data_IF_100363552280
#
_entry.id   IF_100363552280
#
_cell.length_a   1.000
_cell.length_b   1.000
_cell.length_c   1.000
_cell.angle_alpha   90.00
_cell.angle_beta   90.00
_cell.angle_gamma   90.00
#
_symmetry.space_group_name_H-M   'P 1'
#
loop_
_entity.id
_entity.type
_entity.pdbx_description
1 polymer ?
#
# COMPACT_ATOMS: atom_id res chain seq x y z
N UNK A 1 31.36 8.97 -14.05
CA UNK A 1 30.10 9.39 -12.97
C UNK A 1 30.72 10.55 -11.95
N UNK A 2 29.81 10.93 -11.82
CA UNK A 2 30.38 12.42 -11.24
C UNK A 2 30.10 11.75 -9.78
N UNK A 3 31.58 12.36 -8.80
CA UNK A 3 31.31 11.50 -7.32
C UNK A 3 30.12 11.96 -6.21
N UNK A 4 29.58 13.47 -6.67
CA UNK A 4 28.57 13.88 -6.13
C UNK A 4 26.65 13.22 -6.27
N UNK A 5 26.98 12.58 -7.65
CA UNK A 5 25.55 11.54 -7.76
C UNK A 5 26.02 9.93 -7.71
N UNK A 6 27.21 10.01 -7.66
CA UNK A 6 27.71 8.04 -7.16
C UNK A 6 27.01 8.59 -5.62
N UNK A 7 27.01 9.32 -4.51
CA UNK A 7 27.08 9.48 -3.20
C UNK A 7 25.38 9.50 -3.04
N UNK A 8 25.02 10.40 -4.00
CA UNK A 8 23.18 10.77 -4.28
C UNK A 8 22.90 8.79 -4.50
N UNK A 9 22.89 8.20 -4.94
CA UNK A 9 22.83 6.84 -5.55
C UNK A 9 22.91 5.90 -4.60
N UNK A 10 23.83 6.16 -3.31
CA UNK A 10 24.11 5.44 -2.47
C UNK A 10 23.46 5.70 -1.08
N UNK A 11 22.93 6.93 -1.21
CA UNK A 11 22.03 7.70 -0.28
C UNK A 11 20.73 7.12 -0.42
N UNK A 12 20.41 6.94 -1.52
CA UNK A 12 18.97 6.44 -2.02
C UNK A 12 18.59 5.03 -1.66
N UNK A 13 19.60 4.35 -2.04
CA UNK A 13 19.79 3.26 -2.00
C UNK A 13 20.11 2.33 -0.75
N UNK A 14 20.78 3.34 0.56
CA UNK A 14 20.52 3.14 1.60
C UNK A 14 19.04 3.64 2.15
N UNK A 15 18.81 4.57 2.22
CA UNK A 15 17.29 4.83 2.60
C UNK A 15 16.14 3.47 2.13
N UNK A 16 16.33 3.56 0.86
CA UNK A 16 15.14 2.66 0.58
C UNK A 16 15.71 1.08 1.10
N UNK A 17 16.79 0.65 1.37
CA UNK A 17 16.70 -0.29 1.93
C UNK A 17 16.25 -0.44 3.53
N UNK A 18 16.65 0.96 4.46
CA UNK A 18 16.51 0.77 5.62
C UNK A 18 15.03 0.66 5.64
N UNK A 19 14.19 1.17 4.72
CA UNK A 19 12.88 1.49 4.71
C UNK A 19 12.31 -0.44 4.43
N UNK A 20 10.87 -0.29 4.98
CA UNK A 20 10.37 -1.56 5.36
C UNK A 20 10.53 -2.38 3.50
N UNK A 21 10.98 -3.75 3.79
CA UNK A 21 11.91 -4.40 2.41
C UNK A 21 10.17 -4.69 2.02
N UNK A 22 9.12 -5.21 2.10
CA UNK A 22 8.07 -5.17 1.61
C UNK A 22 7.28 -4.15 0.92
N UNK A 23 6.71 -3.24 1.74
CA UNK A 23 6.58 -2.06 0.53
C UNK A 23 7.64 -1.37 -0.23
N UNK A 24 8.91 -1.60 -0.14
CA UNK A 24 9.69 -1.30 -1.07
C UNK A 24 9.83 -2.28 -2.19
N UNK A 25 9.03 -3.37 -2.19
CA UNK A 25 9.06 -4.19 -3.41
C UNK A 25 7.77 -4.02 -4.34
N UNK A 26 6.61 -3.60 -3.58
CA UNK A 26 5.18 -3.22 -3.67
C UNK A 26 5.48 -1.83 -4.42
N UNK A 27 6.06 -1.54 -4.36
CA UNK A 27 6.37 0.18 -4.58
C UNK A 27 6.95 0.30 -6.43
N UNK A 28 7.93 -0.64 -5.75
CA UNK A 28 9.19 -0.71 -6.88
C UNK A 28 8.59 -1.44 -8.16
N UNK A 29 7.39 -2.27 -8.24
CA UNK A 29 6.95 -3.27 -9.44
C UNK A 29 5.39 -2.75 -9.69
N UNK A 30 4.65 -2.59 -8.54
CA UNK A 30 3.41 -2.59 -8.35
C UNK A 30 2.95 -0.94 -9.34
N UNK A 31 4.05 -0.13 -8.88
CA UNK A 31 3.73 1.56 -9.28
C UNK A 31 3.87 1.73 -10.98
N UNK A 32 5.44 0.98 -11.71
CA UNK A 32 4.89 1.18 -13.05
C UNK A 32 3.94 0.29 -13.80
N UNK A 33 3.33 -0.52 -13.18
CA UNK A 33 2.22 -1.48 -13.47
C UNK A 33 1.08 -1.18 -13.53
N UNK A 34 0.81 -0.07 -12.53
CA UNK A 34 -0.09 0.96 -12.62
C UNK A 34 -0.33 1.79 -13.43
N UNK A 35 0.97 2.66 -13.70
CA UNK A 35 1.17 3.78 -14.70
C UNK A 35 1.10 2.83 -16.01
N UNK A 36 1.28 1.90 -16.21
CA UNK A 36 0.83 0.94 -17.84
C UNK A 36 -0.58 0.58 -17.55
N UNK A 37 -1.08 0.12 -16.90
CA UNK A 37 -2.79 -0.18 -16.66
C UNK A 37 -3.07 1.21 -17.06
N UNK A 38 -3.00 2.17 -16.62
CA UNK A 38 -3.91 3.38 -16.28
C UNK A 38 -3.57 4.11 -17.88
N UNK A 39 -2.22 4.15 -18.52
CA UNK A 39 -1.85 4.56 -19.64
C UNK A 39 -2.70 3.71 -20.54
N UNK A 40 -2.63 2.32 -20.88
CA UNK A 40 -3.34 1.90 -21.93
C UNK A 40 -5.39 1.73 -21.64
N UNK A 41 -6.05 1.74 -20.37
CA UNK A 41 -7.27 2.35 -20.73
C UNK A 41 -7.43 3.50 -21.36
N UNK A 42 -6.38 4.66 -20.67
CA UNK A 42 -6.23 6.11 -21.40
C UNK A 42 -6.08 6.17 -22.84
N UNK A 43 -5.79 5.09 -23.59
CA UNK A 43 -5.24 5.00 -24.63
C UNK A 43 -6.58 4.72 -25.43
N UNK A 44 -7.44 3.66 -24.68
CA UNK A 44 -8.37 3.12 -25.21
C UNK A 44 -9.29 3.41 -25.41
N UNK A 45 -9.38 4.74 -24.37
CA UNK A 45 -10.59 5.83 -24.20
C UNK A 45 -10.34 7.29 -24.75
N UNK A 46 -9.44 7.41 -24.96
CA UNK A 46 -9.15 8.69 -24.83
C UNK A 46 -7.83 9.42 -26.12
N UNK A 47 -7.48 8.36 -26.96
CA UNK A 47 -6.76 8.13 -27.47
C UNK A 47 -4.69 9.01 -26.85
N UNK A 48 -3.44 8.57 -27.64
CA UNK A 48 -2.47 8.32 -27.44
C UNK A 48 -1.92 9.49 -26.52
N UNK A 49 -2.30 10.87 -27.09
CA UNK A 49 -1.92 12.12 -26.42
C UNK A 49 -2.18 11.91 -24.98
N UNK A 50 -3.84 11.65 -24.53
CA UNK A 50 -4.04 12.12 -23.50
C UNK A 50 -3.30 10.91 -22.50
N UNK A 51 -3.14 9.43 -23.20
CA UNK A 51 -2.04 7.99 -22.48
C UNK A 51 -1.26 8.85 -22.23
N UNK A 52 -0.15 9.50 -23.05
CA UNK A 52 1.30 9.76 -22.15
C UNK A 52 1.17 10.78 -21.35
N UNK A 53 0.29 11.84 -21.48
CA UNK A 53 -0.22 12.73 -20.55
C UNK A 53 -0.05 11.59 -18.86
N UNK A 54 -0.83 11.09 -18.98
CA UNK A 54 -1.63 10.42 -17.96
C UNK A 54 -0.34 9.48 -17.45
N UNK A 55 0.30 8.62 -18.28
CA UNK A 55 1.38 7.75 -17.81
C UNK A 55 2.49 8.76 -17.05
N UNK A 56 2.76 10.22 -17.71
CA UNK A 56 3.56 11.14 -17.40
C UNK A 56 3.54 11.48 -15.41
N UNK A 57 2.07 11.73 -15.48
CA UNK A 57 1.30 11.91 -14.22
C UNK A 57 1.84 11.03 -12.99
N UNK A 58 1.50 10.05 -13.99
CA UNK A 58 1.48 8.46 -13.02
C UNK A 58 2.66 8.59 -12.55
N UNK A 59 3.60 8.36 -13.43
CA UNK A 59 5.40 8.13 -13.56
C UNK A 59 5.52 8.66 -12.36
N UNK A 60 5.29 10.20 -12.45
CA UNK A 60 5.93 11.18 -11.20
C UNK A 60 5.19 11.03 -9.97
N UNK A 61 3.39 10.86 -9.94
CA UNK A 61 3.08 10.38 -8.54
C UNK A 61 3.64 9.21 -8.30
N UNK A 62 4.02 8.00 -8.88
CA UNK A 62 4.81 6.86 -8.11
C UNK A 62 6.32 7.38 -7.54
N UNK A 63 6.90 8.16 -8.72
CA UNK A 63 8.34 8.53 -7.32
C UNK A 63 8.18 9.47 -6.19
N UNK A 64 6.75 10.25 -6.43
CA UNK A 64 6.49 10.79 -5.12
C UNK A 64 5.94 10.21 -3.81
N UNK A 65 5.16 8.96 -4.62
CA UNK A 65 4.64 8.10 -3.16
C UNK A 65 6.50 6.89 -2.62
N UNK A 66 7.31 6.55 -3.38
CA UNK A 66 8.18 6.06 -3.66
C UNK A 66 9.19 7.40 -2.81
N UNK A 67 9.03 8.46 -2.64
CA UNK A 67 10.04 9.39 -1.90
C UNK A 67 9.32 9.43 -0.20
N UNK A 68 7.88 9.37 -0.24
CA UNK A 68 7.06 9.64 0.79
C UNK A 68 7.23 8.57 1.75
N UNK A 69 7.07 7.06 0.74
CA UNK A 69 7.07 6.09 2.12
C UNK A 69 8.49 5.20 2.31
N UNK A 70 9.13 5.26 1.14
CA UNK A 70 10.61 4.31 1.04
C UNK A 70 11.73 5.36 1.70
N UNK A 71 11.68 6.24 0.84
CA UNK A 71 13.00 7.12 1.32
C UNK A 71 12.70 7.80 2.36
N UNK A 72 11.80 8.21 2.53
CA UNK A 72 11.76 9.39 3.54
C UNK A 72 12.15 8.55 5.04
N UNK A 73 11.18 7.48 5.49
CA UNK A 73 11.47 6.69 6.92
C UNK A 73 12.56 6.21 6.38
N UNK A 74 13.59 5.63 5.77
CA UNK A 74 14.65 5.12 5.96
C UNK A 74 15.59 5.63 5.79
N UNK A 75 15.52 7.11 4.73
CA UNK A 75 16.31 8.69 5.05
C UNK A 75 16.35 9.33 6.82
N UNK A 76 15.36 8.83 7.43
CA UNK A 76 15.10 9.74 8.91
C UNK A 76 15.77 8.84 9.65
N UNK A 77 15.85 7.37 9.43
CA UNK A 77 16.82 6.46 10.33
C UNK A 77 17.85 6.40 10.18
N UNK A 78 18.69 6.86 8.82
CA UNK A 78 20.11 7.20 8.80
C UNK A 78 20.32 8.48 9.66
N UNK A 79 19.69 9.58 9.16
CA UNK A 79 19.85 10.55 9.73
C UNK A 79 19.96 10.41 11.48
N UNK A 80 20.51 9.57 12.16
CA UNK A 80 20.59 9.85 13.81
C UNK A 80 21.18 10.92 14.06
N UNK A 81 20.89 10.97 15.53
CA UNK A 81 21.87 12.15 16.18
C UNK A 81 23.06 12.25 16.28
N UNK A 82 23.89 11.50 16.34
CA UNK A 82 25.24 10.15 16.19
C UNK A 82 25.81 10.70 14.52
N UNK A 83 25.16 10.38 13.82
CA UNK A 83 25.37 10.23 12.39
C UNK A 83 25.32 11.65 11.39
N UNK A 84 24.63 12.95 12.17
CA UNK A 84 24.18 13.82 11.90
C UNK A 84 25.43 14.78 12.13
N UNK A 85 26.24 14.45 13.15
CA UNK A 85 27.16 15.20 13.50
C UNK A 85 28.61 14.43 13.39
N UNK A 86 28.51 12.85 13.12
CA UNK A 86 29.92 12.79 12.92
C UNK A 86 30.53 12.17 11.65
N UNK A 87 29.30 12.22 10.23
CA UNK A 87 29.13 12.34 9.30
C UNK A 87 29.39 13.20 8.08
N UNK A 88 30.41 13.82 7.66
CA UNK A 88 30.87 15.17 6.94
C UNK A 88 29.61 15.16 6.26
N UNK A 89 28.84 16.42 5.79
CA UNK A 89 27.85 16.30 4.61
C UNK A 89 27.01 15.31 4.52
N UNK A 90 26.83 14.58 4.96
CA UNK A 90 25.83 13.76 4.90
C UNK A 90 24.23 14.14 4.53
N UNK A 91 24.09 14.88 6.12
CA UNK A 91 22.40 15.33 6.37
C UNK A 91 22.47 16.67 5.05
N UNK A 92 23.50 17.11 4.67
CA UNK A 92 22.99 18.06 3.48
C UNK A 92 22.69 18.15 2.24
N UNK A 93 23.36 16.11 2.03
CA UNK A 93 23.18 15.18 0.84
C UNK A 93 21.42 14.62 1.15
N UNK A 94 21.70 14.37 2.57
CA UNK A 94 19.96 14.05 2.43
C UNK A 94 18.94 14.95 2.33
N UNK A 95 19.28 16.24 2.32
CA UNK A 95 18.34 17.41 2.11
C UNK A 95 17.94 17.62 1.01
N UNK A 96 19.12 18.05 0.32
CA UNK A 96 19.45 18.30 -0.96
C UNK A 96 18.65 16.89 -2.03
N UNK A 97 19.09 15.93 -1.91
CA UNK A 97 18.31 14.82 -1.98
C UNK A 97 17.56 14.52 -2.30
N UNK A 98 16.80 14.90 -1.32
CA UNK A 98 15.10 14.99 -0.72
C UNK A 98 14.67 16.21 -1.20
N UNK A 99 15.14 17.26 -1.26
CA UNK A 99 14.29 18.13 -2.09
C UNK A 99 14.23 18.20 -3.62
N UNK A 100 15.14 17.61 -4.20
CA UNK A 100 15.13 17.60 -5.54
C UNK A 100 14.45 16.23 -5.94
N UNK A 101 14.63 15.03 -4.72
CA UNK A 101 13.20 14.16 -5.80
C UNK A 101 11.66 14.09 -5.25
N UNK A 102 11.67 14.97 -4.49
CA UNK A 102 10.62 16.08 -4.56
C UNK A 102 9.47 17.24 -5.28
N UNK A 103 10.69 17.83 -5.12
CA UNK A 103 10.60 19.20 -6.58
C UNK A 103 10.29 18.09 -7.86
N UNK A 104 11.62 17.74 -8.32
CA UNK A 104 11.13 17.17 -9.92
C UNK A 104 9.77 16.56 -10.66
N UNK A 105 9.49 15.55 -9.28
CA UNK A 105 8.19 15.18 -9.93
C UNK A 105 6.51 16.53 -9.83
N UNK A 106 6.61 16.84 -9.13
CA UNK A 106 5.93 18.17 -8.50
C UNK A 106 5.83 19.20 -10.15
N UNK A 107 7.30 19.21 -10.32
CA UNK A 107 7.32 20.44 -11.57
C UNK A 107 7.18 19.44 -12.77
N UNK A 108 7.26 18.40 -12.71
CA UNK A 108 7.09 17.36 -13.78
C UNK A 108 5.37 17.50 -14.25
N UNK A 109 4.71 17.28 -13.15
CA UNK A 109 3.17 17.67 -13.28
C UNK A 109 2.91 18.43 -13.81
N UNK A 110 3.31 19.56 -12.91
CA UNK A 110 2.99 21.05 -13.49
C UNK A 110 2.85 20.98 -15.04
N UNK A 111 3.93 20.60 -15.40
CA UNK A 111 4.47 20.76 -16.58
C UNK A 111 3.70 19.54 -17.87
N UNK A 112 2.89 19.11 -17.19
CA UNK A 112 2.51 17.62 -17.98
C UNK A 112 2.31 18.32 -19.61
N UNK A 113 2.12 17.69 -20.38
CA UNK A 113 2.20 18.91 -21.55
C UNK A 113 0.27 18.31 -22.23
N UNK A 114 -0.27 19.39 -22.39
CA UNK A 114 -1.36 19.57 -22.58
C UNK A 114 -2.66 19.46 -21.56
N UNK A 115 -2.33 19.52 -20.53
CA UNK A 115 -3.19 19.51 -19.00
C UNK A 115 -3.95 20.65 -18.70
N UNK A 116 -5.07 20.75 -18.50
CA UNK A 116 -5.94 21.70 -18.50
C UNK A 116 -5.63 22.81 -17.18
N UNK A 117 -4.59 24.17 -17.36
CA UNK A 117 -3.94 24.55 -16.24
C UNK A 117 -4.93 24.56 -15.10
N UNK A 118 -6.06 25.05 -15.04
CA UNK A 118 -7.12 24.91 -14.01
C UNK A 118 -7.19 23.72 -13.25
N UNK A 119 -7.03 22.71 -13.82
CA UNK A 119 -7.38 21.65 -13.18
C UNK A 119 -5.95 20.57 -12.77
N UNK A 120 -4.54 21.33 -12.94
CA UNK A 120 -3.57 21.05 -12.97
C UNK A 120 -3.11 21.97 -11.50
N UNK A 121 -3.38 22.95 -11.44
CA UNK A 121 -3.53 23.67 -10.28
C UNK A 121 -3.97 23.05 -9.08
N UNK A 122 -4.60 22.81 -9.10
CA UNK A 122 -5.88 21.91 -8.57
C UNK A 122 -5.09 20.84 -7.66
N UNK A 123 -4.72 19.80 -8.41
CA UNK A 123 -4.63 18.73 -8.36
C UNK A 123 -2.82 18.66 -7.39
N UNK A 124 -2.22 19.26 -8.14
CA UNK A 124 -1.06 19.84 -7.62
C UNK A 124 -0.93 20.19 -5.64
N UNK A 125 -1.74 21.01 -5.58
CA UNK A 125 -2.02 21.40 -4.21
C UNK A 125 -1.90 20.24 -3.25
N UNK A 126 -3.24 19.57 -3.85
CA UNK A 126 -3.53 18.26 -3.17
C UNK A 126 -2.32 17.23 -2.90
N UNK A 127 -1.86 16.59 -4.30
CA UNK A 127 -0.52 15.78 -4.07
C UNK A 127 0.47 16.51 -3.17
N UNK A 128 0.95 17.32 -3.32
CA UNK A 128 2.06 18.25 -2.50
C UNK A 128 1.73 18.11 -1.06
N UNK A 129 0.46 18.58 -0.59
CA UNK A 129 -0.12 18.50 0.42
C UNK A 129 -0.41 17.34 1.24
N UNK A 130 -0.64 16.52 0.36
CA UNK A 130 -0.74 15.00 0.53
C UNK A 130 1.01 14.32 1.02
N UNK A 131 1.51 14.64 0.17
CA UNK A 131 3.16 13.96 0.19
C UNK A 131 3.91 14.51 1.80
N UNK A 132 3.42 15.90 1.53
CA UNK A 132 4.16 16.87 2.96
C UNK A 132 3.68 16.01 4.37
N UNK A 133 1.97 15.76 4.07
CA UNK A 133 1.70 14.52 5.20
C UNK A 133 2.24 13.88 5.68
N UNK A 134 2.55 13.52 4.31
CA UNK A 134 2.92 11.49 4.62
C UNK A 134 4.73 11.59 4.87
N UNK A 135 5.44 12.89 4.39
CA UNK A 135 6.70 12.78 5.02
C UNK A 135 6.76 13.60 5.94
N UNK A 136 5.96 13.65 6.79
CA UNK A 136 5.99 15.19 8.14
C UNK A 136 5.62 13.59 9.08
N UNK A 137 4.70 12.67 8.77
CA UNK A 137 4.19 11.33 9.55
C UNK A 137 5.23 10.55 9.47
N UNK A 138 5.95 10.73 8.51
CA UNK A 138 7.16 9.12 8.31
C UNK A 138 8.31 9.95 9.38
N UNK A 139 8.64 11.13 9.28
CA UNK A 139 9.25 11.96 10.18
C UNK A 139 8.89 11.42 11.82
N UNK A 140 7.58 11.17 11.83
CA UNK A 140 7.05 11.04 13.09
C UNK A 140 6.26 12.50 13.73
N UNK A 141 5.92 13.50 12.73
CA UNK A 141 5.73 14.65 13.47
C UNK A 141 3.85 14.41 13.42
N UNK A 142 3.85 14.86 14.72
CA UNK A 142 2.03 14.97 14.64
C UNK A 142 0.94 15.40 14.21
N UNK A 143 1.76 16.49 13.43
CA UNK A 143 1.33 17.32 12.23
C UNK A 143 0.94 16.79 10.83
N UNK A 144 1.21 15.13 10.60
CA UNK A 144 1.39 14.69 10.00
C UNK A 144 0.02 14.20 9.02
N UNK A 145 -0.88 13.73 10.02
CA UNK A 145 -2.27 13.08 10.05
C UNK A 145 -3.29 14.59 9.59
N UNK A 146 -2.88 15.49 10.74
CA UNK A 146 -3.77 16.48 10.56
C UNK A 146 -3.44 17.45 8.59
N UNK A 147 -2.48 17.71 8.62
CA UNK A 147 -2.26 17.61 6.75
C UNK A 147 -2.35 16.54 5.90
N UNK A 148 -2.62 15.32 6.14
CA UNK A 148 -2.85 14.46 5.07
C UNK A 148 -4.76 14.96 5.39
N UNK A 149 -5.07 14.84 6.39
CA UNK A 149 -6.79 15.02 6.57
C UNK A 149 -6.69 16.36 5.44
N UNK A 150 -6.35 17.43 6.17
CA UNK A 150 -6.29 18.94 5.51
C UNK A 150 -6.43 18.66 4.25
N UNK A 151 -5.31 18.28 3.05
CA UNK A 151 -5.55 17.81 2.10
C UNK A 151 -6.70 17.15 1.01
N UNK A 152 -7.37 15.91 2.09
CA UNK A 152 -8.51 15.48 1.60
C UNK A 152 -10.08 16.44 1.69
N UNK A 153 -9.52 16.83 2.76
CA UNK A 153 -11.15 17.95 3.35
C UNK A 153 -10.65 19.38 2.58
N UNK A 154 -9.57 19.55 1.89
CA UNK A 154 -9.32 21.15 1.12
C UNK A 154 -9.67 21.01 0.53
N UNK A 155 -9.63 19.73 -0.32
CA UNK A 155 -10.14 19.66 -2.08
C UNK A 155 -11.76 19.58 -1.62
N UNK A 156 -12.72 19.67 -0.95
CA UNK A 156 -13.49 20.03 -0.50
C UNK A 156 -14.29 21.04 -0.85
N UNK A 157 -13.07 22.34 -0.35
CA UNK A 157 -13.88 23.75 -0.80
C UNK A 157 -12.80 24.08 -2.15
N UNK A 158 -12.44 23.78 -2.78
CA UNK A 158 -11.57 24.20 -3.86
C UNK A 158 -12.56 24.72 -5.11
N UNK A 159 -13.91 24.64 -4.97
CA UNK A 159 -15.08 24.86 -5.59
C UNK A 159 -15.53 26.52 -5.31
N UNK A 160 -15.28 26.51 -3.90
CA UNK A 160 -15.69 27.53 -3.28
C UNK A 160 -14.62 28.75 -3.22
N UNK A 161 -13.40 28.52 -3.99
CA UNK A 161 -12.68 29.66 -4.06
C UNK A 161 -13.24 30.71 -4.96
N UNK A 162 -12.31 31.96 -4.02
CA UNK A 162 -13.10 33.62 -5.03
C UNK A 162 -12.11 32.82 -6.26
N UNK A 163 -13.46 33.70 -7.42
CA UNK A 163 -12.87 33.55 -8.56
C UNK A 163 -11.60 34.01 -9.23
N UNK A 164 -10.89 34.78 -8.55
CA UNK A 164 -10.01 35.44 -8.67
C UNK A 164 -8.60 34.47 -8.45
N UNK A 165 -8.94 33.67 -7.10
CA UNK A 165 -7.67 32.79 -7.12
C UNK A 165 -8.01 31.44 -7.85
N UNK A 166 -9.29 30.66 -8.05
CA UNK A 166 -9.67 30.06 -9.01
C UNK A 166 -8.33 30.14 -10.36
N UNK A 167 -8.91 31.65 -11.14
CA UNK A 167 -8.56 32.03 -12.11
C UNK A 167 -6.71 32.43 -11.88
N UNK A 168 -5.91 32.75 -10.85
CA UNK A 168 -4.62 32.91 -10.99
C UNK A 168 -4.29 31.17 -11.01
N UNK A 169 -4.90 30.37 -9.69
CA UNK A 169 -4.52 28.86 -10.14
C UNK A 169 -4.46 28.02 -11.37
N UNK A 170 -5.50 28.70 -12.60
CA UNK A 170 -5.58 28.32 -13.77
C UNK A 170 -4.64 28.82 -14.62
N UNK A 171 -4.03 29.95 -14.47
CA UNK A 171 -2.93 30.78 -15.12
C UNK A 171 -1.46 30.28 -14.99
N UNK A 172 -0.67 30.56 -16.30
CA UNK A 172 0.75 29.94 -16.07
C UNK A 172 1.45 30.63 -15.29
N UNK A 173 1.20 32.31 -14.96
CA UNK A 173 2.00 32.28 -14.13
C UNK A 173 1.90 32.25 -12.42
N UNK A 174 0.21 31.81 -12.51
CA UNK A 174 -0.23 31.49 -10.86
C UNK A 174 0.45 29.87 -10.85
N UNK A 175 0.70 28.90 -11.55
CA UNK A 175 1.32 27.57 -11.64
C UNK A 175 2.66 27.92 -11.35
N UNK A 176 3.60 29.03 -12.07
CA UNK A 176 4.69 29.49 -11.42
C UNK A 176 5.37 29.89 -10.03
N UNK A 177 4.24 30.48 -9.64
CA UNK A 177 4.37 30.83 -8.17
C UNK A 177 4.31 30.24 -7.48
N UNK A 178 3.03 29.13 -7.25
CA UNK A 178 2.81 27.90 -6.60
C UNK A 178 4.03 27.20 -6.34
N UNK A 179 4.57 26.74 -7.71
CA UNK A 179 6.05 26.15 -8.25
C UNK A 179 7.18 26.34 -7.34
N UNK A 180 7.16 28.35 -7.34
CA UNK A 180 7.99 28.60 -6.06
C UNK A 180 7.72 28.61 -4.41
N UNK A 181 6.81 28.94 -4.59
CA UNK A 181 5.89 28.24 -2.79
C UNK A 181 6.22 27.17 -2.75
N UNK A 182 6.06 26.39 -3.76
CA UNK A 182 6.36 24.63 -3.05
C UNK A 182 8.15 24.49 -2.41
N UNK A 183 8.77 25.01 -3.51
CA UNK A 183 9.93 24.54 -3.53
C UNK A 183 10.53 25.64 -2.34
N UNK A 184 10.08 26.40 -1.48
CA UNK A 184 10.19 27.15 -0.41
C UNK A 184 9.77 26.37 0.79
N UNK A 185 8.03 25.51 0.50
CA UNK A 185 7.94 24.88 1.90
C UNK A 185 8.86 23.51 1.41
N UNK A 186 8.97 22.99 0.27
CA UNK A 186 9.93 22.07 0.41
C UNK A 186 11.07 21.59 1.43
N UNK A 187 11.93 22.77 1.15
CA UNK A 187 13.47 23.05 1.58
C UNK A 187 13.22 23.07 2.75
N UNK A 188 12.03 23.89 3.59
CA UNK A 188 11.88 24.53 4.99
C UNK A 188 11.45 22.95 5.69
N UNK A 189 10.22 21.86 4.82
CA UNK A 189 10.07 20.44 5.82
C UNK A 189 11.26 20.17 5.46
N UNK A 190 11.73 19.61 4.33
CA UNK A 190 13.12 18.93 4.32
C UNK A 190 13.99 19.22 5.25
N UNK A 191 14.39 20.42 5.72
CA UNK A 191 15.27 20.79 6.73
C UNK A 191 14.47 20.33 8.27
N UNK A 192 13.20 20.30 8.43
CA UNK A 192 12.74 20.02 9.56
C UNK A 192 12.36 18.37 9.58
N UNK A 193 12.50 17.67 8.63
CA UNK A 193 12.55 16.36 9.26
C UNK A 193 14.12 15.81 9.69
N UNK A 194 14.71 16.38 9.20
CA UNK A 194 16.50 16.45 8.91
C UNK A 194 16.86 16.89 9.37
N UNK A 195 16.35 17.34 11.14
CA UNK A 195 17.55 18.38 12.15
C UNK A 195 18.80 17.89 11.76
N UNK A 196 19.45 19.32 12.31
CA UNK A 196 21.25 19.06 12.72
C UNK A 196 21.20 18.45 14.13
N UNK A 197 22.03 17.62 14.23
CA UNK A 197 22.48 16.85 15.39
C UNK A 197 22.71 18.13 16.40
N UNK A 198 21.94 17.50 17.48
CA UNK A 198 21.82 17.93 18.69
C UNK A 198 20.59 17.92 19.42
N UNK A 199 20.66 19.02 20.75
CA UNK A 199 19.16 18.67 21.32
C UNK A 199 17.79 18.55 21.01
N UNK A 200 17.61 19.34 20.04
CA UNK A 200 16.36 19.23 19.05
C UNK A 200 16.22 17.95 18.73
N UNK A 201 16.90 17.18 17.81
CA UNK A 201 17.24 16.28 17.63
C UNK A 201 16.62 14.90 18.02
N UNK A 202 17.57 15.36 19.46
CA UNK A 202 17.35 14.36 20.11
C UNK A 202 16.00 13.75 21.18
N UNK A 203 15.58 15.51 21.39
CA UNK A 203 14.26 15.77 21.94
C UNK A 203 12.55 15.15 20.53
N UNK A 204 12.90 15.35 19.52
CA UNK A 204 12.16 14.61 18.39
C UNK A 204 12.20 12.91 18.66
N UNK A 205 13.81 12.48 18.36
CA UNK A 205 13.49 10.96 18.67
C UNK A 205 13.28 10.95 20.43
N UNK A 206 12.95 11.40 21.15
CA UNK A 206 12.65 10.97 22.55
C UNK A 206 11.36 10.91 22.45
N UNK A 207 10.24 12.01 22.09
CA UNK A 207 9.33 12.21 21.85
C UNK A 207 8.83 10.73 21.15
N UNK A 208 9.22 10.75 19.48
CA UNK A 208 8.96 9.48 18.93
C UNK A 208 9.08 8.01 19.47
N UNK A 209 10.07 8.28 20.70
CA UNK A 209 10.26 6.57 21.55
C UNK A 209 9.24 6.92 22.75
N UNK A 210 8.61 7.63 23.09
CA UNK A 210 7.91 7.84 24.32
C UNK A 210 6.56 7.62 23.70
N UNK A 211 6.10 8.12 22.60
CA UNK A 211 4.74 7.89 21.49
C UNK A 211 5.06 6.28 20.93
N UNK A 212 5.96 5.79 20.96
CA UNK A 212 6.47 3.98 20.64
C UNK A 212 6.51 3.04 22.05
N UNK A 213 6.64 3.93 23.23
CA UNK A 213 6.85 3.05 24.18
C UNK A 213 5.21 3.10 25.12
N UNK A 214 4.71 4.25 24.75
CA UNK A 214 3.66 4.16 25.12
C UNK A 214 2.27 3.35 24.25
N UNK A 215 3.05 3.17 23.18
CA UNK A 215 2.19 2.64 22.16
C UNK A 215 2.95 0.81 22.47
N UNK A 216 3.87 0.96 22.94
CA UNK A 216 4.35 -0.72 23.40
C UNK A 216 4.95 -1.40 22.05
N UNK A 217 5.69 -0.13 20.88
CA UNK A 217 5.60 -1.02 19.44
C UNK A 217 7.03 -0.39 18.76
N UNK A 218 8.09 -1.33 18.32
CA UNK A 218 8.68 -0.72 17.51
C UNK A 218 8.60 -0.31 16.20
N UNK A 219 7.91 0.74 15.67
CA UNK A 219 7.99 1.58 14.27
C UNK A 219 6.71 2.52 14.47
N UNK A 220 6.75 3.89 13.82
CA UNK A 220 5.28 4.74 14.24
C UNK A 220 4.66 4.73 12.86
N UNK A 221 4.57 4.50 11.88
CA UNK A 221 4.04 4.49 11.06
C UNK A 221 2.70 3.18 10.36
N UNK A 222 2.67 2.18 10.58
CA UNK A 222 2.14 0.83 10.63
C UNK A 222 1.05 0.37 11.30
N UNK A 223 2.17 0.27 12.44
CA UNK A 223 1.58 -0.30 13.86
C UNK A 223 1.14 0.20 14.76
N UNK A 224 0.45 1.52 14.39
CA UNK A 224 -0.08 2.37 15.77
C UNK A 224 -1.33 2.52 16.18
N UNK A 225 -1.86 1.71 15.05
CA UNK A 225 -3.59 2.32 15.15
C UNK A 225 -4.08 0.55 15.51
N UNK A 226 -3.45 -0.58 15.59
CA UNK A 226 -4.59 -1.55 16.01
C UNK A 226 -3.99 -2.79 17.10
N UNK A 227 -2.67 -2.02 18.14
CA UNK A 227 -1.75 -2.92 18.82
C UNK A 227 -2.65 -3.41 20.38
N UNK A 228 -3.05 -2.60 21.20
CA UNK A 228 -3.68 -2.75 22.17
C UNK A 228 -4.97 -3.48 22.09
N UNK A 229 -5.76 -3.03 21.29
CA UNK A 229 -6.90 -3.81 20.93
C UNK A 229 -7.02 -5.47 20.10
N UNK A 230 -6.21 -5.05 19.28
CA UNK A 230 -5.71 -6.48 18.54
C UNK A 230 -4.97 -7.22 19.62
N UNK A 231 -4.24 -7.00 20.07
CA UNK A 231 -3.57 -8.24 21.83
C UNK A 231 -4.35 -8.23 22.18
N UNK A 232 -5.36 -7.79 22.75
CA UNK A 232 -6.41 -8.34 23.88
C UNK A 232 -7.52 -9.53 23.32
N UNK A 233 -7.94 -9.09 22.10
CA UNK A 233 -8.56 -9.99 21.11
C UNK A 233 -7.67 -10.99 21.17
N UNK A 234 -6.27 -10.64 20.42
CA UNK A 234 -5.50 -11.92 20.43
C UNK A 234 -5.38 -12.78 21.44
N UNK A 235 -5.53 -12.56 22.55
CA UNK A 235 -5.34 -12.88 23.49
C UNK A 235 -6.76 -14.01 24.10
N UNK A 236 -8.01 -13.23 24.00
CA UNK A 236 -8.60 -14.12 24.09
C UNK A 236 -9.39 -14.77 23.15
N UNK A 237 -8.38 -15.04 21.65
CA UNK A 237 -9.03 -15.84 21.23
C UNK A 237 -7.83 -16.88 20.89
N UNK A 238 -6.51 -16.74 21.53
CA UNK A 238 -5.76 -17.90 21.75
C UNK A 238 -6.61 -18.66 23.09
N UNK A 239 -6.68 -18.15 23.98
CA UNK A 239 -7.25 -18.94 25.26
C UNK A 239 -8.38 -19.56 24.67
N UNK A 240 -9.41 -19.12 24.02
CA UNK A 240 -10.20 -19.93 23.84
C UNK A 240 -9.97 -20.77 22.72
N UNK A 241 -9.25 -20.91 21.84
CA UNK A 241 -8.48 -22.22 20.75
C UNK A 241 -7.93 -23.29 21.33
N UNK A 242 -6.62 -22.83 22.27
CA UNK A 242 -6.17 -23.30 22.90
C UNK A 242 -6.94 -24.32 23.88
N UNK A 243 -7.71 -23.89 24.57
CA UNK A 243 -9.35 -24.31 25.53
C UNK A 243 -10.00 -25.78 25.12
N UNK A 244 -10.18 -25.40 23.80
CA UNK A 244 -11.12 -26.26 22.93
C UNK A 244 -10.20 -26.61 21.99
N UNK A 245 -8.96 -26.97 22.06
CA UNK A 245 -8.34 -27.88 21.01
C UNK A 245 -8.17 -27.85 20.21
N UNK A 246 -8.53 -26.58 19.46
CA UNK A 246 -8.66 -26.49 17.78
C UNK A 246 -7.57 -26.60 17.05
N UNK A 247 -6.78 -27.62 16.86
CA UNK A 247 -5.62 -27.44 16.07
C UNK A 247 -5.31 -26.99 14.84
N UNK A 248 -6.50 -26.51 14.04
CA UNK A 248 -6.43 -25.59 13.10
C UNK A 248 -6.60 -24.31 13.12
N UNK A 249 -7.27 -23.84 14.03
CA UNK A 249 -6.67 -22.68 14.46
C UNK A 249 -5.91 -22.14 15.55
N UNK A 250 -5.37 -22.76 15.94
CA UNK A 250 -3.84 -23.05 16.55
C UNK A 250 -2.48 -23.26 15.76
N UNK A 251 -2.85 -23.92 14.32
CA UNK A 251 -1.60 -23.15 13.45
C UNK A 251 -1.69 -22.05 13.17
N UNK A 252 -2.90 -21.03 13.14
CA UNK A 252 -2.45 -20.16 12.53
C UNK A 252 -1.77 -18.93 13.85
N UNK A 253 -2.46 -19.14 14.63
CA UNK A 253 -1.25 -19.08 15.84
C UNK A 253 0.40 -18.66 15.67
N UNK A 254 0.57 -19.85 15.03
CA UNK A 254 2.28 -19.90 14.51
C UNK A 254 2.51 -18.81 13.67
N UNK A 255 1.63 -17.90 13.18
CA UNK A 255 2.31 -16.70 12.08
C UNK A 255 1.97 -15.77 13.07
N UNK A 256 1.91 -15.19 14.39
CA UNK A 256 1.49 -14.75 15.45
C UNK A 256 0.30 -13.37 15.43
N UNK A 257 0.23 -12.32 16.47
CA UNK A 257 -0.74 -11.75 17.02
C UNK A 257 -1.38 -10.90 15.91
N UNK A 258 -0.64 -10.50 14.88
CA UNK A 258 -0.72 -9.69 14.10
C UNK A 258 -1.33 -9.76 12.58
N UNK A 259 -2.13 -11.18 13.00
CA UNK A 259 -3.25 -11.84 12.08
C UNK A 259 -4.57 -12.75 12.32
N UNK A 260 -5.08 -11.94 13.39
CA UNK A 260 -6.19 -11.52 13.73
C UNK A 260 -7.02 -10.85 12.48
N UNK A 261 -8.25 -11.49 11.74
CA UNK A 261 -8.87 -10.62 10.67
C UNK A 261 -9.50 -9.78 11.45
N UNK A 262 -9.90 -9.76 12.85
CA UNK A 262 -9.69 -8.18 13.79
C UNK A 262 -9.16 -6.82 13.05
N UNK A 263 -7.58 -7.06 12.69
CA UNK A 263 -7.37 -6.16 12.62
C UNK A 263 -7.21 -5.38 11.07
N UNK A 264 -7.51 -6.83 9.90
CA UNK A 264 -8.10 -6.80 8.60
C UNK A 264 -9.63 -5.93 8.74
N UNK A 265 -10.79 -5.92 9.61
CA UNK A 265 -11.79 -5.53 10.03
C UNK A 265 -11.64 -4.14 10.48
N UNK A 266 -10.96 -4.42 11.45
CA UNK A 266 -10.57 -2.52 11.82
C UNK A 266 -9.81 -1.71 10.76
N UNK A 267 -8.95 -2.12 10.09
CA UNK A 267 -8.07 -1.34 8.96
C UNK A 267 -9.44 -1.19 7.80
N UNK A 268 -10.14 -2.31 7.53
CA UNK A 268 -10.74 -1.44 6.39
C UNK A 268 -12.25 -1.01 6.63
N UNK A 269 -12.48 -1.28 7.96
CA UNK A 269 -13.64 -0.03 9.13
C UNK A 269 -12.89 1.00 8.67
N UNK A 270 -11.87 1.43 9.21
CA UNK A 270 -11.61 2.77 9.26
C UNK A 270 -10.89 3.39 7.64
N UNK A 271 -10.44 2.46 6.78
CA UNK A 271 -10.94 3.00 5.43
C UNK A 271 -12.01 2.98 4.68
N UNK A 272 -12.78 2.22 5.02
CA UNK A 272 -14.25 2.56 4.36
C UNK A 272 -14.73 3.62 5.09
N UNK A 273 -14.90 4.02 6.65
CA UNK A 273 -15.81 5.45 7.39
C UNK A 273 -14.93 6.55 6.51
N UNK A 274 -13.21 6.14 6.02
CA UNK A 274 -12.43 7.15 4.79
C UNK A 274 -13.33 7.47 4.06
N UNK A 275 -13.50 6.05 2.92
CA UNK A 275 -14.24 6.58 1.99
C UNK A 275 -15.29 6.68 2.00
N UNK A 276 -16.52 6.24 3.21
CA UNK A 276 -17.49 6.93 3.08
C UNK A 276 -17.90 8.47 3.58
N UNK A 277 -17.05 9.01 4.25
CA UNK A 277 -16.45 10.17 4.76
C UNK A 277 -16.27 11.11 3.36
N UNK A 278 -15.53 10.46 2.57
CA UNK A 278 -14.68 11.48 1.23
C UNK A 278 -16.27 11.26 0.68
N UNK A 279 -17.00 9.95 -0.09
CA UNK A 279 -17.85 10.23 -0.55
C UNK A 279 -19.17 11.32 -0.48
N UNK A 280 -19.91 10.76 1.13
CA UNK A 280 -21.11 11.86 1.60
C UNK A 280 -20.14 13.11 1.44
N UNK A 281 -19.52 13.56 1.29
CA UNK A 281 -18.62 14.96 1.71
C UNK A 281 -18.60 15.41 -0.14
N UNK A 282 -18.03 14.29 -0.94
CA UNK A 282 -18.04 14.62 -2.66
C UNK A 282 -19.67 14.42 -3.02
N UNK A 283 -20.75 13.69 -2.76
CA UNK A 283 -22.11 14.17 -2.61
C UNK A 283 -22.63 15.28 -2.31
N UNK A 284 -22.44 16.12 -1.14
CA UNK A 284 -22.86 17.28 -0.81
C UNK A 284 -22.47 18.40 -1.89
N UNK A 285 -20.63 18.06 -2.23
CA UNK A 285 -20.20 19.31 -3.22
C UNK A 285 -20.48 19.09 -4.83
N UNK A 286 -20.91 17.95 -5.27
CA UNK A 286 -20.69 17.84 -6.72
C UNK A 286 -22.03 17.37 -7.20
N UNK A 287 -22.67 16.83 -6.19
CA UNK A 287 -23.92 16.02 -6.61
C UNK A 287 -23.70 14.76 -6.74
N UNK A 288 -25.01 13.75 -7.15
CA UNK A 288 -24.96 12.13 -6.54
C UNK A 288 -24.17 11.21 -7.88
N UNK A 289 -23.97 12.22 -9.37
CA UNK A 289 -23.37 12.04 -10.38
C UNK A 289 -22.24 11.49 -10.47
N UNK A 290 -21.18 12.44 -9.76
CA UNK A 290 -19.81 12.37 -9.46
C UNK A 290 -19.64 10.85 -8.68
N UNK A 291 -20.25 11.11 -7.72
CA UNK A 291 -20.64 9.50 -6.82
C UNK A 291 -20.50 7.78 -7.61
N UNK A 292 -20.90 8.40 -8.71
CA UNK A 292 -21.53 6.95 -9.57
C UNK A 292 -20.31 6.54 -10.45
N UNK A 293 -19.24 7.91 -10.83
CA UNK A 293 -18.43 7.99 -11.86
C UNK A 293 -17.05 7.42 -10.91
N UNK A 294 -16.81 7.71 -9.81
CA UNK A 294 -15.35 7.73 -9.25
C UNK A 294 -15.54 6.28 -7.78
N UNK A 295 -16.86 6.37 -7.57
CA UNK A 295 -17.03 5.55 -6.22
C UNK A 295 -16.73 4.15 -6.61
N UNK A 296 -16.41 3.13 -7.61
CA UNK A 296 -15.62 2.52 -7.52
C UNK A 296 -14.27 2.27 -8.15
N UNK A 297 -13.49 3.31 -7.92
CA UNK A 297 -12.44 3.68 -7.99
C UNK A 297 -11.90 4.00 -6.26
N UNK A 298 -13.03 4.34 -5.72
CA UNK A 298 -12.41 4.36 -4.33
C UNK A 298 -12.80 2.69 -3.59
N UNK A 299 -13.84 2.14 -4.25
CA UNK A 299 -13.75 0.98 -3.66
C UNK A 299 -12.83 -0.05 -4.46
N UNK A 300 -11.96 0.22 -5.31
CA UNK A 300 -10.88 -0.64 -5.41
C UNK A 300 -9.68 -0.42 -4.55
N UNK A 301 -9.84 1.09 -4.01
CA UNK A 301 -8.65 1.29 -2.50
C UNK A 301 -8.67 -0.13 -1.72
N UNK A 302 -9.86 -0.24 -1.31
CA UNK A 302 -10.24 -1.02 -0.18
C UNK A 302 -9.36 -2.64 -0.48
N UNK A 303 -9.57 -2.86 -1.85
CA UNK A 303 -8.80 -4.13 -2.43
C UNK A 303 -7.48 -4.00 -2.03
N UNK A 304 -6.74 -2.72 -2.32
CA UNK A 304 -5.32 -2.94 -1.24
C UNK A 304 -5.21 -3.69 -0.05
N UNK A 305 -6.42 -3.23 0.91
CA UNK A 305 -6.12 -3.95 2.11
C UNK A 305 -6.07 -5.39 2.30
N UNK A 306 -6.65 -6.14 1.65
CA UNK A 306 -6.33 -7.87 1.57
C UNK A 306 -5.00 -8.01 0.67
N UNK A 307 -4.64 -7.39 0.02
CA UNK A 307 -3.46 -7.52 -1.01
C UNK A 307 -2.16 -7.37 -0.21
N UNK A 308 -2.21 -6.20 0.78
CA UNK A 308 -1.31 -6.18 1.44
C UNK A 308 -1.47 -7.57 2.82
N UNK A 309 -2.27 -7.64 3.71
CA UNK A 309 -2.26 -8.96 4.41
C UNK A 309 -1.96 -10.29 4.21
N UNK A 310 -2.52 -10.47 2.34
CA UNK A 310 -1.73 -11.95 1.71
C UNK A 310 -0.16 -11.48 1.34
N UNK A 311 0.03 -10.50 1.09
CA UNK A 311 2.08 -10.19 0.89
C UNK A 311 2.64 -10.46 2.27
N UNK A 312 1.94 -9.99 3.66
CA UNK A 312 2.61 -9.85 4.94
C UNK A 312 2.37 -11.57 5.25
N UNK A 313 1.37 -11.98 4.87
CA UNK A 313 1.46 -13.51 5.59
C UNK A 313 2.63 -14.37 5.35
N UNK A 314 2.94 -14.48 4.06
CA UNK A 314 4.23 -14.98 3.14
C UNK A 314 5.61 -14.63 4.74
N UNK A 315 6.15 -13.75 4.74
CA UNK A 315 6.54 -13.01 5.53
C UNK A 315 7.24 -13.46 6.85
N UNK A 316 5.41 -13.48 7.49
CA UNK A 316 5.67 -13.51 8.80
C UNK A 316 5.58 -14.89 9.08
N UNK A 317 5.03 -16.23 8.83
CA UNK A 317 6.38 -17.28 8.60
C UNK A 317 7.08 -17.63 8.93
N UNK A 318 7.93 -16.86 8.35
CA UNK A 318 9.56 -17.05 8.75
C UNK A 318 9.66 -16.18 10.40
N UNK A 319 8.86 -15.23 10.89
CA UNK A 319 9.11 -13.93 11.78
C UNK A 319 9.14 -14.65 13.31
N UNK A 320 8.21 -15.64 13.74
CA UNK A 320 7.89 -16.52 14.72
C UNK A 320 8.30 -17.46 14.74
N UNK A 321 9.90 -18.05 15.21
CA UNK A 321 10.64 -19.19 15.08
C UNK A 321 10.08 -19.79 16.87
N UNK A 322 9.95 -18.89 17.60
CA UNK A 322 9.61 -19.13 19.10
C UNK A 322 8.28 -19.72 18.86
N UNK A 323 6.99 -19.20 18.38
CA UNK A 323 5.88 -19.33 18.42
C UNK A 323 5.45 -20.79 18.03
N UNK A 324 6.17 -20.98 17.13
CA UNK A 324 6.54 -22.03 16.05
C UNK A 324 6.91 -23.19 16.97
N UNK A 325 7.86 -22.73 17.49
CA UNK A 325 8.09 -24.24 18.29
C UNK A 325 7.64 -24.49 19.43
N UNK A 326 7.04 -23.69 19.86
CA UNK A 326 5.75 -23.45 21.09
C UNK A 326 4.95 -24.64 20.85
N UNK A 327 4.22 -24.19 19.23
CA UNK A 327 3.10 -24.42 19.06
C UNK A 327 3.16 -26.23 18.70
N UNK A 328 4.67 -26.89 18.05
CA UNK A 328 4.83 -28.30 18.08
C UNK A 328 4.02 -28.90 19.47
N UNK A 329 4.77 -28.36 20.68
CA UNK A 329 4.30 -29.01 22.19
C UNK A 329 2.98 -29.03 22.32
N UNK A 330 2.34 -28.27 21.20
CA UNK A 330 0.91 -28.68 21.70
C UNK A 330 0.10 -29.76 21.25
N UNK A 331 -0.82 -30.31 22.72
CA UNK A 331 -0.71 -31.75 21.98
C UNK A 331 -1.99 -32.13 20.97
N UNK A 332 -2.55 -31.13 20.49
CA UNK A 332 -3.82 -31.16 19.19
C UNK A 332 -2.66 -31.23 18.17
N UNK A 333 -1.59 -31.03 17.73
CA UNK A 333 -0.92 -30.87 16.40
C UNK A 333 -1.11 -32.15 15.78
N UNK A 334 -1.18 -32.34 14.52
CA UNK A 334 -0.65 -33.23 13.61
C UNK A 334 0.42 -34.22 13.73
N UNK A 335 0.31 -35.56 14.52
CA UNK A 335 2.28 -35.95 14.65
C UNK A 335 2.57 -36.44 12.94
N UNK A 336 2.01 -36.17 11.40
CA UNK A 336 2.86 -36.04 10.60
C UNK A 336 2.75 -35.06 10.23
N UNK A 337 4.28 -34.99 9.09
CA UNK A 337 4.28 -33.50 8.15
C UNK A 337 3.15 -33.06 7.45
N UNK A 338 3.17 -34.28 6.13
CA UNK A 338 2.13 -34.06 5.11
C UNK A 338 0.29 -33.47 5.96
N UNK A 339 0.35 -33.76 6.90
CA UNK A 339 -1.07 -33.27 7.60
C UNK A 339 -0.92 -32.06 8.18
N UNK A 340 -0.08 -31.40 9.27
CA UNK A 340 -0.09 -30.47 9.25
C UNK A 340 -0.23 -29.85 8.29
N UNK A 341 0.64 -29.49 7.03
CA UNK A 341 1.31 -28.72 5.97
C UNK A 341 -0.08 -28.97 4.96
N UNK A 342 -1.27 -30.01 5.50
CA UNK A 342 -2.33 -29.79 4.45
C UNK A 342 -3.46 -28.63 5.38
N UNK A 343 -3.57 -28.92 6.58
CA UNK A 343 -3.81 -28.21 7.69
C UNK A 343 -3.58 -26.49 7.84
N UNK A 344 -2.26 -26.33 7.52
CA UNK A 344 -1.68 -24.91 7.50
C UNK A 344 -2.07 -24.25 6.00
N UNK A 345 -2.09 -24.81 5.27
CA UNK A 345 -2.28 -24.75 4.06
C UNK A 345 -3.81 -24.64 3.46
N UNK A 346 -4.70 -25.33 3.94
CA UNK A 346 -5.98 -25.36 4.27
C UNK A 346 -6.16 -23.94 5.41
N UNK A 347 -5.27 -23.64 6.37
CA UNK A 347 -5.63 -22.57 7.15
C UNK A 347 -5.47 -20.95 6.07
N UNK A 348 -4.13 -21.01 5.75
CA UNK A 348 -3.89 -19.79 5.24
C UNK A 348 -4.79 -19.36 3.90
N UNK A 349 -5.47 -20.62 3.28
CA UNK A 349 -6.22 -20.10 1.99
C UNK A 349 -7.49 -20.00 2.74
N UNK A 350 -8.47 -20.37 3.57
CA UNK A 350 -9.15 -19.78 4.21
C UNK A 350 -8.90 -18.45 4.85
N UNK A 351 -8.31 -17.88 5.37
CA UNK A 351 -7.56 -16.69 6.12
C UNK A 351 -7.44 -15.72 4.52
N UNK A 352 -6.49 -16.08 3.85
CA UNK A 352 -6.81 -15.48 2.52
C UNK A 352 -8.02 -15.25 1.43
N UNK A 353 -8.78 -16.63 1.51
CA UNK A 353 -10.13 -16.22 1.16
C UNK A 353 -11.11 -15.52 1.58
N UNK A 354 -11.39 -15.56 3.12
CA UNK A 354 -11.98 -14.57 4.30
C UNK A 354 -11.73 -13.17 4.08
N UNK A 355 -10.10 -13.12 3.87
CA UNK A 355 -9.83 -11.57 3.72
C UNK A 355 -10.38 -10.66 2.58
N UNK A 356 -9.87 -11.66 1.22
CA UNK A 356 -10.73 -11.32 0.17
C UNK A 356 -11.98 -10.89 -0.17
N UNK A 357 -13.02 -11.78 0.60
CA UNK A 357 -14.52 -11.92 0.58
C UNK A 357 -14.82 -10.51 1.62
N UNK A 358 -14.17 -10.59 2.58
CA UNK A 358 -14.86 -9.23 3.91
C UNK A 358 -14.35 -8.49 2.63
N UNK A 359 -13.33 -7.95 2.31
CA UNK A 359 -12.22 -6.87 1.42
C UNK A 359 -13.60 -6.31 -0.03
N UNK A 360 -13.77 -7.24 -0.69
CA UNK A 360 -14.80 -7.54 -2.11
C UNK A 360 -16.54 -7.18 -1.58
N UNK A 361 -16.41 -7.84 -0.54
CA UNK A 361 -17.92 -7.48 0.10
C UNK A 361 -18.03 -6.00 0.49
N UNK A 362 -16.95 -5.43 1.15
CA UNK A 362 -17.18 -3.90 1.94
C UNK A 362 -17.04 -3.06 0.59
N UNK A 363 -16.14 -3.59 -0.47
CA UNK A 363 -16.23 -2.83 -1.63
C UNK A 363 -17.49 -2.65 -2.35
N UNK A 364 -18.22 -3.55 -2.85
CA UNK A 364 -19.63 -3.98 -3.18
C UNK A 364 -20.43 -3.23 -2.16
N UNK A 365 -20.09 -3.38 -1.15
CA UNK A 365 -21.60 -2.78 -0.31
C UNK A 365 -21.04 -1.86 -0.60
N UNK A 366 -20.55 -0.99 -0.19
CA UNK A 366 -20.04 0.63 -0.07
C UNK A 366 -20.38 1.57 -1.46
N UNK A 367 -20.53 0.85 -2.61
CA UNK A 367 -20.64 1.25 -3.91
C UNK A 367 -22.09 1.41 -3.95
N UNK A 368 -22.89 -0.01 -3.97
CA UNK A 368 -24.11 -0.40 -3.94
C UNK A 368 -25.11 0.90 -2.77
N UNK A 369 -24.21 1.72 -1.70
CA UNK A 369 -24.32 2.55 -0.85
C UNK A 369 -24.44 3.69 -1.28
N UNK A 370 -23.60 3.52 -2.31
CA UNK A 370 -23.15 5.13 -3.04
C UNK A 370 -24.02 5.72 -4.29
N UNK A 371 -25.22 4.39 -4.74
CA UNK A 371 -26.01 4.53 -5.22
C UNK A 371 -25.83 4.20 -7.07
N UNK A 372 -24.60 3.47 -7.11
CA UNK A 372 -24.22 2.90 -8.43
C UNK A 372 -25.03 1.98 -8.73
N UNK A 373 -25.12 2.05 -10.10
CA UNK A 373 -26.06 0.85 -11.30
C UNK A 373 -25.76 -0.53 -11.42
N UNK A 374 -26.54 -1.38 -11.17
CA UNK A 374 -26.51 -2.41 -11.66
C UNK A 374 -25.16 -3.17 -12.33
N UNK A 375 -24.58 -2.19 -13.47
CA UNK A 375 -24.19 -2.38 -13.90
C UNK A 375 -22.46 -2.08 -13.65
N UNK A 376 -22.25 -1.15 -12.96
CA UNK A 376 -20.97 -0.50 -12.11
C UNK A 376 -20.91 -1.59 -11.20
N UNK A 377 -21.96 -2.28 -10.01
CA UNK A 377 -21.80 -3.10 -9.33
C UNK A 377 -21.35 -4.25 -9.69
N UNK A 378 -21.54 -5.16 -10.81
CA UNK A 378 -21.26 -6.05 -11.65
C UNK A 378 -20.06 -6.03 -12.23
N UNK A 379 -19.50 -4.56 -12.57
CA UNK A 379 -18.02 -4.73 -13.61
C UNK A 379 -16.97 -4.65 -11.83
N UNK A 380 -17.28 -3.89 -10.84
CA UNK A 380 -16.68 -4.25 -9.94
C UNK A 380 -16.65 -5.75 -8.92
N UNK A 381 -17.52 -6.46 -9.49
CA UNK A 381 -17.92 -7.70 -8.67
C UNK A 381 -16.59 -8.35 -9.58
N UNK A 382 -16.66 -8.67 -10.85
CA UNK A 382 -15.82 -8.71 -11.98
C UNK A 382 -14.84 -8.32 -11.43
N UNK A 383 -14.21 -7.08 -11.08
CA UNK A 383 -12.81 -6.18 -10.91
C UNK A 383 -11.92 -7.24 -9.96
N UNK A 384 -12.91 -7.40 -8.48
CA UNK A 384 -12.55 -7.69 -7.39
C UNK A 384 -12.55 -9.37 -7.57
N UNK A 385 -12.74 -10.26 -8.80
CA UNK A 385 -12.88 -11.63 -8.93
C UNK A 385 -11.05 -11.34 -9.63
N UNK A 386 -10.57 -10.44 -10.75
CA UNK A 386 -8.94 -10.52 -11.35
C UNK A 386 -8.09 -10.21 -9.69
N UNK A 387 -8.68 -9.93 -8.72
CA UNK A 387 -7.47 -10.58 -7.59
C UNK A 387 -7.70 -11.63 -6.74
N UNK A 388 -8.49 -12.75 -6.87
CA UNK A 388 -8.80 -14.39 -6.87
C UNK A 388 -7.74 -14.96 -6.54
N UNK A 389 -6.61 -14.36 -7.65
CA UNK A 389 -5.00 -15.43 -8.29
C UNK A 389 -4.43 -15.09 -6.70
N UNK A 390 -4.49 -14.01 -5.97
CA UNK A 390 -3.20 -13.50 -5.03
C UNK A 390 -3.59 -14.50 -3.72
N UNK A 391 -4.60 -15.47 -3.78
CA UNK A 391 -5.13 -16.04 -2.69
C UNK A 391 -4.28 -17.34 -2.44
N UNK A 392 -4.04 -17.70 -4.08
CA UNK A 392 -2.90 -18.85 -3.59
C UNK A 392 -1.24 -18.15 -3.73
N UNK A 393 -1.23 -17.11 -3.42
CA UNK A 393 0.81 -16.38 -2.68
C UNK A 393 0.67 -17.15 -1.56
N UNK A 394 0.13 -17.62 -0.37
CA UNK A 394 0.91 -17.72 1.10
C UNK A 394 1.51 -19.11 0.34
N UNK A 395 0.40 -20.07 -0.48
CA UNK A 395 0.33 -21.33 -0.65
C UNK A 395 1.76 -21.82 -1.34
N UNK A 396 2.50 -21.65 -0.55
CA UNK A 396 4.56 -22.18 -0.91
C UNK A 396 4.83 -22.85 -0.15
N UNK A 397 6.15 -23.64 -0.72
CA UNK A 397 7.16 -24.22 0.17
C UNK A 397 7.62 -23.27 1.01
N UNK A 398 7.02 -22.79 2.45
CA UNK A 398 7.14 -22.53 3.83
C UNK A 398 8.66 -23.04 4.40
N UNK A 399 9.03 -24.06 3.68
CA UNK A 399 10.48 -25.05 4.17
C UNK A 399 11.39 -24.23 3.79
N UNK A 400 11.42 -23.45 2.82
CA UNK A 400 12.34 -22.92 1.93
C UNK A 400 12.53 -21.46 2.26
N UNK A 401 14.03 -21.14 2.58
CA UNK A 401 14.18 -19.56 2.56
C UNK A 401 14.75 -18.98 1.60
N UNK A 402 13.67 -18.68 0.19
CA UNK A 402 14.26 -17.87 -0.90
C UNK A 402 13.54 -16.57 -0.74
N UNK A 403 13.48 -15.56 -0.10
CA UNK A 403 13.28 -13.97 0.12
C UNK A 403 12.96 -13.13 -1.62
N UNK A 404 13.72 -14.23 -2.64
CA UNK A 404 13.08 -13.72 -4.24
C UNK A 404 11.80 -14.57 -4.54
N UNK A 405 11.58 -15.61 -3.80
CA UNK A 405 10.33 -16.57 -4.49
C UNK A 405 8.87 -16.04 -4.25
N UNK A 406 9.15 -15.22 -2.68
CA UNK A 406 7.89 -14.64 -2.37
C UNK A 406 7.48 -13.53 -2.97
N UNK A 407 7.97 -12.94 -3.49
CA UNK A 407 8.19 -11.24 -3.86
C UNK A 407 7.75 -12.15 -5.97
N UNK A 408 8.34 -12.86 -6.41
CA UNK A 408 8.32 -13.71 -7.84
C UNK A 408 6.72 -14.35 -7.69
N UNK A 409 6.04 -14.84 -6.48
CA UNK A 409 4.62 -15.27 -6.29
C UNK A 409 3.47 -14.08 -6.88
N UNK A 410 4.08 -13.16 -6.38
CA UNK A 410 2.65 -12.03 -6.31
C UNK A 410 2.74 -11.51 -7.42
N UNK A 411 4.39 -10.96 -8.26
CA UNK A 411 4.46 -10.90 -9.82
C UNK A 411 3.82 -12.03 -10.65
N UNK A 412 4.01 -13.21 -10.41
CA UNK A 412 3.38 -13.89 -11.42
C UNK A 412 1.96 -14.01 -11.09
N UNK A 413 1.27 -14.02 -10.19
CA UNK A 413 0.18 -13.81 -9.85
C UNK A 413 -0.71 -12.39 -10.09
N UNK A 414 0.23 -11.08 -10.68
CA UNK A 414 -0.38 -9.97 -10.79
C UNK A 414 0.04 -10.27 -12.50
N UNK A 415 1.44 -11.01 -12.90
CA UNK A 415 0.97 -10.99 -14.21
C UNK A 415 0.20 -12.11 -14.65
N UNK A 416 -0.76 -13.04 -14.26
CA UNK A 416 -1.62 -13.47 -14.83
C UNK A 416 -3.03 -12.83 -14.41
N UNK A 417 -3.28 -11.92 -13.83
CA UNK A 417 -4.87 -11.30 -13.64
C UNK A 417 -4.58 -9.94 -14.81
N UNK A 418 -3.30 -9.89 -15.38
CA UNK A 418 -3.23 -8.65 -16.39
C UNK A 418 -3.48 -9.79 -17.64
N UNK A 419 -3.02 -10.33 -17.47
CA UNK A 419 -3.04 -11.38 -18.95
C UNK A 419 -4.67 -11.79 -18.98
N UNK A 420 -5.19 -11.94 -18.00
CA UNK A 420 -6.64 -12.36 -17.79
C UNK A 420 -7.51 -11.41 -18.20
N UNK A 421 -7.42 -9.90 -18.19
CA UNK A 421 -7.59 -9.02 -18.23
C UNK A 421 -7.31 -8.67 -19.37
N UNK A 422 -6.38 -8.72 -20.70
CA UNK A 422 -5.70 -8.23 -21.86
C UNK A 422 -6.36 -9.32 -22.27
N UNK A 423 -6.59 -10.76 -22.15
CA UNK A 423 -7.23 -11.63 -23.06
C UNK A 423 -8.97 -11.62 -23.01
N UNK A 424 -9.49 -11.04 -21.71
CA UNK A 424 -10.50 -10.22 -21.73
C UNK A 424 -11.16 -9.38 -22.41
N UNK A 425 -9.96 -8.08 -22.85
CA UNK A 425 -9.99 -7.28 -23.89
C UNK A 425 -9.77 -7.98 -25.37
N UNK A 426 -9.04 -8.96 -25.85
CA UNK A 426 -9.46 -9.66 -26.93
C UNK A 426 -10.41 -10.26 -27.45
N UNK A 427 -10.99 -10.40 -26.37
CA UNK A 427 -12.62 -11.17 -26.48
C UNK A 427 -13.58 -10.21 -26.96
N UNK A 428 -13.55 -8.56 -26.83
CA UNK A 428 -14.34 -8.04 -27.44
C UNK A 428 -14.46 -8.14 -28.67
N UNK A 429 -13.33 -8.23 -29.34
CA UNK A 429 -13.08 -8.21 -31.26
C UNK A 429 -14.43 -9.64 -31.28
N UNK A 430 -14.17 -10.58 -30.44
CA UNK A 430 -15.52 -11.78 -30.73
C UNK A 430 -16.80 -11.11 -30.17
N UNK A 431 -17.32 -9.96 -29.73
CA UNK A 431 -18.69 -9.26 -28.92
C UNK A 431 -18.94 -9.59 -27.31
N UNK A 432 -18.31 -10.13 -26.88
CA UNK A 432 -17.99 -10.62 -25.75
C UNK A 432 -17.67 -9.40 -24.60
N UNK A 433 -18.07 -9.47 -23.53
CA UNK A 433 -17.79 -8.50 -22.20
C UNK A 433 -16.57 -8.86 -21.79
N UNK A 434 -15.71 -7.79 -22.00
CA UNK A 434 -14.02 -7.90 -21.49
C UNK A 434 -14.06 -8.43 -19.88
N UNK A 435 -14.92 -7.54 -19.33
CA UNK A 435 -14.66 -7.77 -17.61
C UNK A 435 -15.20 -8.93 -17.24
N UNK A 436 -16.41 -9.51 -17.85
CA UNK A 436 -16.73 -11.06 -17.53
C UNK A 436 -16.13 -11.71 -17.28
N UNK A 437 -15.32 -12.22 -18.71
CA UNK A 437 -14.51 -12.93 -19.72
C UNK A 437 -13.08 -13.09 -18.35
N UNK A 438 -12.42 -11.95 -18.24
CA UNK A 438 -11.00 -11.72 -17.53
C UNK A 438 -11.15 -12.38 -16.34
N UNK A 439 -12.70 -12.09 -15.57
CA UNK A 439 -13.32 -12.43 -14.29
C UNK A 439 -13.20 -13.94 -14.48
N UNK A 440 -14.00 -14.82 -15.01
CA UNK A 440 -13.53 -16.21 -15.32
C UNK A 440 -12.53 -16.74 -15.54
N UNK A 441 -11.43 -15.82 -16.12
CA UNK A 441 -10.46 -16.60 -16.22
C UNK A 441 -9.65 -16.45 -15.12
N UNK A 442 -9.82 -15.15 -14.44
CA UNK A 442 -8.99 -15.36 -13.08
C UNK A 442 -9.26 -15.96 -12.29
N UNK A 443 -10.68 -16.83 -12.08
CA UNK A 443 -11.45 -17.75 -11.20
C UNK A 443 -10.55 -19.17 -11.49
N UNK A 444 -10.72 -19.69 -12.93
CA UNK A 444 -9.85 -20.77 -13.15
C UNK A 444 -7.94 -20.26 -12.83
N UNK A 445 -7.73 -19.71 -13.15
CA UNK A 445 -6.25 -18.74 -12.73
C UNK A 445 -6.41 -19.09 -11.27
N UNK A 446 -6.90 -19.07 -10.28
CA UNK A 446 -6.70 -19.15 -9.31
C UNK A 446 -6.87 -20.60 -8.48
N UNK A 447 -7.93 -20.87 -9.14
CA UNK A 447 -8.50 -22.72 -8.90
C UNK A 447 -7.08 -23.48 -9.25
N UNK A 448 -6.49 -23.21 -9.98
CA UNK A 448 -5.47 -23.88 -10.35
C UNK A 448 -4.04 -23.46 -9.66
N UNK A 449 -3.74 -22.46 -9.39
CA UNK A 449 -3.24 -22.03 -8.77
C UNK A 449 -3.17 -22.22 -7.80
N UNK A 450 -4.63 -22.26 -6.71
CA UNK A 450 -4.75 -23.05 -5.83
C UNK A 450 -4.63 -24.71 -5.54
N UNK A 451 -4.90 -25.21 -6.68
CA UNK A 451 -4.66 -26.85 -6.56
C UNK A 451 -3.00 -26.93 -6.44
N UNK A 452 -2.13 -26.28 -7.61
CA UNK A 452 -0.78 -26.08 -7.40
C UNK A 452 -0.50 -26.15 -6.24
N UNK A 453 -0.33 -24.74 -5.18
CA UNK A 453 0.04 -23.97 -4.29
C UNK A 453 -0.44 -25.30 -2.91
N UNK A 454 -1.30 -26.43 -2.77
CA UNK A 454 -1.80 -26.97 -2.25
C UNK A 454 -0.95 -28.13 -2.21
N UNK A 455 -0.67 -28.81 -3.21
CA UNK A 455 0.00 -30.06 -3.67
C UNK A 455 1.96 -29.45 -3.50
N UNK A 456 2.39 -28.31 -3.68
CA UNK A 456 3.52 -27.88 -3.38
C UNK A 456 3.57 -28.18 -1.73
N UNK A 457 2.59 -27.40 -1.25
CA UNK A 457 2.69 -27.13 0.04
C UNK A 457 2.95 -28.84 0.82
N UNK A 458 1.87 -29.50 0.21
CA UNK A 458 1.77 -30.81 1.34
C UNK A 458 2.82 -31.69 0.98
N UNK A 459 3.88 -31.38 -0.13
CA UNK A 459 5.04 -32.22 -0.40
C UNK A 459 6.46 -31.44 0.30
N UNK A 460 5.91 -30.54 0.68
CA UNK A 460 7.31 -29.74 1.95
C UNK A 460 7.41 -30.26 3.00
N UNK A 461 8.67 -30.78 2.99
CA UNK A 461 9.19 -31.39 4.42
C UNK A 461 8.63 -30.10 5.75
N UNK A 462 9.22 -30.99 6.87
CA UNK A 462 8.53 -30.89 8.29
C UNK A 462 9.38 -29.61 8.72
N UNK A 463 9.45 -28.62 8.05
CA UNK A 463 10.68 -27.51 8.76
C UNK A 463 9.82 -26.68 9.48
N UNK A 464 9.25 -26.58 10.49
CA UNK A 464 8.61 -25.66 11.64
C UNK A 464 9.98 -25.52 12.71
N UNK A 465 10.68 -24.72 13.47
CA UNK A 465 10.08 -23.06 12.27
C UNK A 465 10.63 -23.13 11.32
N UNK A 466 9.94 -22.25 10.31
CA UNK A 466 9.83 -22.12 8.77
C UNK A 466 11.14 -22.07 8.14
N UNK A 467 11.68 -21.99 6.87
CA UNK A 467 12.59 -21.66 6.41
C UNK A 467 13.83 -21.56 6.98
N UNK A 468 14.20 -22.87 7.46
CA UNK A 468 15.14 -23.68 8.00
C UNK A 468 16.15 -24.62 6.87
N UNK A 469 15.32 -25.00 5.77
CA UNK A 469 16.29 -25.47 4.63
C UNK A 469 16.86 -24.43 3.50
N UNK A 470 17.90 -24.69 3.05
CA UNK A 470 18.41 -23.93 1.99
C UNK A 470 18.32 -24.52 0.84
#
# INVERSE_FOLDING_TARGET
MNARLRDYSLLWQAAVTHANPRLSAIIRWGAPLLALIVAAAAWATRGAAAALVLAWCVGCAVVLLSWAWRFVPGAVKLNSPANAKLVPGMRRRLVELACIVWFLPVAGIALAPYADPGRVGVWLIMLVTFTLGAALGAAGHQAGWPVIAASFFGSAFLGDLPPVVQSLLSSLPGLVLALLLYAAIIVVVARDIFPEGGERHWRMIGRRTRLVGETGKRDPLLDQMGGRQANKWYAASLRRDSARRDAHKLVLHALGPAHHLGELVLALGLMACVVACISVFATWQTGTDVLGGIGWLLACTLLIVPFSTIVRLDGQVAAHPGEQALLRLAPAMPGSAPAFNRHLGRALLLHALASWAIASGAALALTALGGASATTLFNLACACCLLLPLVAAPLRNHARRAPLAAFLAVVVVLVSANMDLLLGFSARNAGLPALPVAAVLSMVSAAVLVQRGMRIMAAAPFAFPAARMD
#
